data_IF_204824536681
#
_entry.id   IF_204824536681
#
_cell.length_a   1.000
_cell.length_b   1.000
_cell.length_c   1.000
_cell.angle_alpha   90.00
_cell.angle_beta   90.00
_cell.angle_gamma   90.00
#
_symmetry.space_group_name_H-M   'P 1'
#
loop_
_entity.id
_entity.type
_entity.pdbx_description
1 polymer ?
#
# COMPACT_ATOMS: atom_id res chain seq x y z
N UNK A 1 -7.54 15.34 -7.52
CA UNK A 1 -6.35 14.31 -7.25
C UNK A 1 -6.10 14.83 -5.57
N UNK A 2 -4.89 14.21 -5.40
CA UNK A 2 -4.36 14.57 -4.17
C UNK A 2 -4.28 16.31 -3.78
N UNK A 3 -2.68 16.06 -4.64
CA UNK A 3 -2.31 17.53 -4.95
C UNK A 3 -3.15 18.76 -5.12
N UNK A 4 -4.30 18.78 -5.85
CA UNK A 4 -5.70 19.77 -6.11
C UNK A 4 -6.31 19.57 -4.28
N UNK A 5 -6.54 18.91 -3.73
CA UNK A 5 -6.95 18.74 -2.39
C UNK A 5 -5.84 19.55 -1.27
N UNK A 6 -4.73 19.21 -1.20
CA UNK A 6 -3.39 19.81 -0.46
C UNK A 6 -3.22 21.15 -1.30
N UNK A 7 -3.21 21.09 -1.83
CA UNK A 7 -3.53 23.12 -2.74
C UNK A 7 -4.71 24.21 -2.48
N UNK A 8 -5.75 23.51 -2.31
CA UNK A 8 -7.35 23.78 -1.34
C UNK A 8 -6.99 24.62 0.32
N UNK A 9 -6.70 23.11 0.56
CA UNK A 9 -6.14 23.37 2.20
C UNK A 9 -5.04 22.77 2.49
N UNK A 10 -3.56 23.72 2.45
CA UNK A 10 -2.50 23.42 3.04
C UNK A 10 -2.53 22.79 4.14
N UNK A 11 -3.33 22.47 5.14
CA UNK A 11 -3.42 21.85 6.44
C UNK A 11 -4.12 20.62 6.22
N UNK A 12 -4.18 19.99 5.17
CA UNK A 12 -4.84 18.57 5.39
C UNK A 12 -3.82 17.67 4.98
N UNK A 13 -3.32 16.87 6.06
CA UNK A 13 -2.07 16.17 6.19
C UNK A 13 -2.56 15.01 5.33
N UNK A 14 -3.46 14.48 5.36
CA UNK A 14 -4.00 13.15 4.51
C UNK A 14 -4.35 13.39 3.04
N UNK A 15 -4.34 14.78 2.56
CA UNK A 15 -3.83 15.02 1.34
C UNK A 15 -2.27 15.10 0.65
N UNK A 16 -1.65 15.36 1.51
CA UNK A 16 -0.18 15.32 1.12
C UNK A 16 0.26 13.87 1.30
N UNK A 17 -0.24 13.08 2.24
CA UNK A 17 0.06 11.90 2.19
C UNK A 17 -0.51 11.00 1.09
N UNK A 18 -1.77 11.25 0.67
CA UNK A 18 -1.98 10.73 -0.51
C UNK A 18 -1.11 11.37 -1.58
N UNK A 19 -0.98 12.20 -2.10
CA UNK A 19 0.07 12.71 -2.89
C UNK A 19 1.41 11.98 -2.77
N UNK A 20 1.81 11.61 -2.00
CA UNK A 20 2.93 11.18 -1.80
C UNK A 20 3.03 9.41 -2.01
N UNK A 21 1.74 8.85 -1.43
CA UNK A 21 1.25 7.64 -1.70
C UNK A 21 1.37 7.17 -3.25
N UNK A 22 0.73 7.87 -3.67
CA UNK A 22 0.51 7.47 -5.25
C UNK A 22 1.56 7.81 -6.29
N UNK A 23 2.55 8.20 -5.70
CA UNK A 23 3.76 8.61 -6.49
C UNK A 23 5.08 7.05 -6.29
N UNK A 24 4.96 6.40 -5.29
CA UNK A 24 5.38 5.13 -4.96
C UNK A 24 4.85 3.76 -6.24
N UNK A 25 5.68 2.65 -5.80
CA UNK A 25 5.45 1.74 -6.42
C UNK A 25 3.63 1.23 -6.12
N UNK A 26 3.01 0.41 -7.25
CA UNK A 26 1.95 0.09 -6.75
C UNK A 26 2.03 -2.13 -7.86
N UNK A 27 0.60 -2.36 -7.40
CA UNK A 27 0.64 -3.38 -8.25
C UNK A 27 0.86 -3.72 -9.63
N UNK A 28 0.39 -2.33 -10.79
CA UNK A 28 0.60 -2.38 -11.76
C UNK A 28 1.92 -1.93 -12.66
N UNK A 29 2.55 -0.82 -11.83
CA UNK A 29 3.90 0.29 -12.15
C UNK A 29 5.04 -0.27 -10.60
N UNK A 30 6.25 0.08 -11.71
CA UNK A 30 7.42 0.13 -10.37
C UNK A 30 7.50 2.18 -10.46
N UNK A 31 7.98 2.80 -9.24
CA UNK A 31 7.85 3.75 -8.73
C UNK A 31 8.78 4.51 -9.82
N UNK A 32 8.62 5.54 -10.39
CA UNK A 32 9.72 6.38 -11.59
C UNK A 32 10.52 7.03 -10.49
N UNK A 33 11.89 6.63 -10.97
CA UNK A 33 12.73 7.70 -10.02
C UNK A 33 12.97 9.45 -9.71
N UNK A 34 11.86 9.91 -11.16
CA UNK A 34 11.89 11.45 -10.76
C UNK A 34 10.90 11.84 -10.38
N UNK A 35 10.05 10.75 -9.90
CA UNK A 35 9.00 11.57 -9.10
C UNK A 35 9.68 11.20 -7.33
N UNK A 36 10.54 10.78 -7.20
CA UNK A 36 10.88 10.82 -5.66
C UNK A 36 11.31 11.93 -4.85
N UNK A 37 11.68 13.24 -5.21
CA UNK A 37 11.61 14.45 -4.82
C UNK A 37 10.00 14.85 -4.48
N UNK A 38 9.32 14.32 -5.82
CA UNK A 38 7.89 15.19 -5.17
C UNK A 38 7.21 14.25 -4.04
N UNK A 39 7.39 13.05 -3.99
CA UNK A 39 7.17 12.00 -3.15
C UNK A 39 7.60 12.74 -2.06
N UNK A 40 8.59 12.59 -1.86
CA UNK A 40 9.48 12.82 -0.49
C UNK A 40 9.01 14.06 0.07
N UNK A 41 8.58 15.41 -0.86
CA UNK A 41 8.32 16.61 -0.12
C UNK A 41 7.11 16.45 0.21
N UNK A 42 6.13 16.28 -0.64
CA UNK A 42 4.96 15.41 -0.09
C UNK A 42 4.64 15.09 1.44
N UNK A 43 5.09 13.88 1.42
CA UNK A 43 5.71 13.24 2.77
C UNK A 43 5.93 14.31 3.97
N UNK A 44 7.08 14.78 3.28
CA UNK A 44 7.81 15.40 4.68
C UNK A 44 6.49 17.34 4.78
N UNK A 45 5.26 17.29 4.06
CA UNK A 45 4.12 18.20 4.76
C UNK A 45 3.75 17.42 5.20
N UNK A 46 2.92 15.94 5.12
CA UNK A 46 2.26 15.32 5.75
C UNK A 46 2.77 15.12 7.16
N UNK A 47 4.35 14.83 7.34
CA UNK A 47 4.67 14.55 8.85
C UNK A 47 4.65 16.07 9.77
N UNK A 48 5.27 17.04 9.18
CA UNK A 48 4.84 18.37 9.82
C UNK A 48 3.55 18.54 10.35
N UNK A 49 2.59 18.30 9.72
CA UNK A 49 1.04 17.79 10.49
C UNK A 49 0.65 16.78 11.35
N UNK A 50 1.57 15.86 11.21
CA UNK A 50 0.85 14.58 12.27
C UNK A 50 0.82 14.85 13.27
N UNK A 51 1.32 15.80 14.10
CA UNK A 51 0.90 16.52 15.37
C UNK A 51 -0.39 16.85 15.46
N UNK A 52 -1.21 17.77 14.32
CA UNK A 52 -2.44 18.04 14.57
C UNK A 52 -3.49 16.80 14.10
N UNK A 53 -3.36 15.67 13.78
CA UNK A 53 -4.54 14.85 12.91
C UNK A 53 -4.54 13.47 13.81
N UNK A 54 -5.58 12.72 13.76
CA UNK A 54 -5.78 11.39 14.84
C UNK A 54 -4.87 10.59 14.60
N UNK A 55 -5.00 9.76 15.91
CA UNK A 55 -3.96 8.95 16.08
C UNK A 55 -4.02 7.80 15.20
N UNK A 56 -4.80 7.51 14.18
CA UNK A 56 -5.28 6.75 12.74
C UNK A 56 -4.54 7.06 11.82
N UNK A 57 -4.79 8.18 11.60
CA UNK A 57 -4.05 8.81 10.38
C UNK A 57 -2.52 9.56 10.64
N UNK A 58 -1.90 9.47 11.77
CA UNK A 58 -0.89 9.83 12.09
C UNK A 58 -0.16 8.40 11.81
N UNK A 59 -0.84 7.28 12.53
CA UNK A 59 -0.20 5.77 12.03
C UNK A 59 0.38 5.70 10.67
N UNK A 60 -0.59 6.46 9.59
CA UNK A 60 -1.00 6.43 8.29
C UNK A 60 0.62 6.94 7.72
N UNK A 61 0.69 8.20 8.48
CA UNK A 61 1.76 8.93 7.99
C UNK A 61 3.15 8.15 8.39
N UNK A 62 3.33 8.21 9.74
CA UNK A 62 4.49 7.19 10.36
C UNK A 62 4.75 5.43 9.33
N UNK A 63 4.35 5.23 9.15
CA UNK A 63 4.50 4.15 8.11
C UNK A 63 4.72 4.32 6.51
N UNK A 64 4.33 5.29 5.80
CA UNK A 64 4.51 5.69 4.59
C UNK A 64 5.93 6.50 5.20
N UNK A 65 6.41 6.80 5.87
CA UNK A 65 7.78 7.48 5.71
C UNK A 65 9.29 5.93 5.71
N UNK A 66 8.62 5.13 6.10
CA UNK A 66 9.48 4.07 5.33
C UNK A 66 10.08 3.67 4.24
N UNK A 67 8.76 4.17 3.01
CA UNK A 67 9.01 4.13 2.02
C UNK A 67 9.34 4.98 0.93
N UNK A 68 10.10 5.93 1.67
CA UNK A 68 10.76 7.12 1.09
C UNK A 68 12.16 7.74 1.63
N UNK A 69 12.70 8.15 0.90
CA UNK A 69 14.32 8.99 1.52
C UNK A 69 14.40 10.18 0.51
N UNK A 70 14.96 11.16 1.01
CA UNK A 70 15.56 12.27 0.37
C UNK A 70 16.60 11.68 -0.82
N UNK A 71 17.23 11.04 -0.29
CA UNK A 71 18.19 10.81 -0.99
C UNK A 71 18.07 9.02 -1.27
N UNK A 72 17.33 8.25 -2.12
CA UNK A 72 16.90 6.87 -2.61
C UNK A 72 18.07 6.38 -2.16
N UNK A 73 18.23 4.89 -1.73
CA UNK A 73 19.48 4.02 -2.34
C UNK A 73 18.74 3.84 -4.13
N UNK A 74 19.78 3.34 -4.77
CA UNK A 74 19.66 2.49 -6.02
C UNK A 74 18.77 1.44 -6.20
N UNK A 75 19.11 0.62 -5.20
CA UNK A 75 17.92 -0.65 -5.13
C UNK A 75 16.86 -0.51 -4.20
N UNK A 76 15.99 0.37 -4.58
CA UNK A 76 14.52 0.37 -3.57
C UNK A 76 13.87 -0.42 -2.95
N UNK A 77 14.26 -1.43 -2.98
CA UNK A 77 14.28 -2.86 -2.57
C UNK A 77 14.01 -2.74 -1.13
N UNK A 78 15.18 -1.97 -0.59
CA UNK A 78 15.00 -2.02 0.82
C UNK A 78 13.91 -0.76 1.64
N UNK A 79 13.47 0.16 0.95
CA UNK A 79 12.16 0.96 1.06
C UNK A 79 11.23 0.13 1.03
N UNK A 80 11.04 -0.37 0.05
CA UNK A 80 10.00 -1.52 -0.42
C UNK A 80 9.70 -2.33 1.23
N UNK A 81 10.41 -3.24 1.66
CA UNK A 81 10.64 -4.18 2.47
C UNK A 81 10.73 -3.25 4.00
N UNK A 82 11.15 -2.07 3.85
CA UNK A 82 11.01 -1.14 5.30
C UNK A 82 9.08 -0.96 5.23
N UNK A 83 8.86 -0.36 4.12
CA UNK A 83 7.21 -0.40 3.85
C UNK A 83 6.32 -1.38 4.23
N UNK A 84 6.65 -2.61 3.80
CA UNK A 84 5.98 -3.91 4.30
C UNK A 84 6.13 -4.04 5.62
N UNK A 85 7.27 -3.99 6.16
CA UNK A 85 7.22 -4.36 7.76
C UNK A 85 6.39 -2.90 8.46
N UNK A 86 6.26 -1.60 7.75
CA UNK A 86 6.05 -0.72 9.03
C UNK A 86 4.25 -0.92 8.75
N UNK A 87 3.65 -1.22 7.40
CA UNK A 87 2.34 -1.64 7.21
C UNK A 87 1.83 -2.71 7.66
N UNK A 88 2.59 -3.36 8.61
CA UNK A 88 2.61 -4.72 8.80
C UNK A 88 2.23 -4.93 10.46
N UNK A 89 3.42 -3.90 11.01
CA UNK A 89 3.14 -3.28 12.60
C UNK A 89 2.22 -2.23 12.48
N UNK A 90 1.51 -1.78 11.45
CA UNK A 90 -0.13 -0.89 11.28
C UNK A 90 -0.99 -1.80 12.11
N UNK A 91 -1.05 -3.05 10.84
CA UNK A 91 -1.96 -4.03 11.08
C UNK A 91 -2.23 -4.72 12.45
N UNK A 92 -1.12 -4.91 12.95
CA UNK A 92 -0.46 -5.56 14.27
C UNK A 92 -1.06 -4.87 15.59
N UNK A 93 -1.31 -3.08 15.19
CA UNK A 93 -1.78 -2.40 16.38
C UNK A 93 -3.25 -1.86 15.83
N UNK A 94 -3.86 -2.17 14.86
CA UNK A 94 -5.31 -1.33 14.25
C UNK A 94 -5.90 -3.13 13.93
N UNK A 95 -5.88 -3.83 14.33
CA UNK A 95 -6.49 -4.83 13.68
C UNK A 95 -8.00 -5.22 12.92
N UNK A 96 -8.61 -4.28 13.51
CA UNK A 96 -10.00 -3.84 12.94
C UNK A 96 -10.07 -3.02 11.45
N UNK A 97 -8.79 -2.68 11.24
CA UNK A 97 -8.03 -1.61 10.35
C UNK A 97 -8.63 -1.91 9.05
N UNK A 98 -9.39 -2.00 8.10
CA UNK A 98 -9.71 -2.76 6.82
C UNK A 98 -8.44 -1.71 6.14
N UNK A 99 -8.67 -0.86 5.71
CA UNK A 99 -7.24 -0.07 5.15
C UNK A 99 -5.68 -0.01 5.58
N UNK A 100 -5.84 -0.25 6.71
CA UNK A 100 -4.26 -0.69 6.73
C UNK A 100 -3.91 -2.32 6.06
N UNK A 101 -5.11 -3.58 6.18
CA UNK A 101 -4.86 -4.87 5.83
C UNK A 101 -4.47 -4.36 4.34
N UNK A 102 -5.10 -4.12 3.59
CA UNK A 102 -5.61 -3.71 2.32
C UNK A 102 -3.73 -3.17 1.76
N UNK A 103 -3.88 -1.94 2.59
CA UNK A 103 -1.92 -1.42 2.33
C UNK A 103 -0.84 -2.30 2.58
N UNK A 104 -1.02 -3.25 3.65
CA UNK A 104 -0.38 -4.06 4.41
C UNK A 104 -0.41 -5.34 2.59
N UNK A 105 -1.32 -5.79 2.43
CA UNK A 105 -1.59 -6.57 1.53
C UNK A 105 -0.90 -5.86 -0.07
N UNK A 106 -1.41 -4.82 -0.33
CA UNK A 106 -0.32 -4.07 -1.27
C UNK A 106 1.04 -4.07 -1.06
N UNK A 107 1.74 -3.62 -0.60
CA UNK A 107 3.21 -3.57 0.15
C UNK A 107 3.83 -5.12 0.04
N UNK A 108 3.33 -6.29 0.09
CA UNK A 108 3.76 -7.49 0.38
C UNK A 108 3.86 -8.20 -1.03
N UNK A 109 2.65 -7.22 -1.96
CA UNK A 109 2.76 -7.38 -3.42
C UNK A 109 3.83 -6.83 -4.46
N UNK A 110 4.03 -5.37 -3.52
CA UNK A 110 5.49 -4.68 -4.42
C UNK A 110 6.86 -5.13 -4.08
N UNK A 111 6.79 -6.43 -3.60
CA UNK A 111 8.06 -7.38 -3.21
C UNK A 111 8.21 -8.25 -3.91
N UNK A 112 7.26 -8.85 -5.03
CA UNK A 112 7.45 -9.55 -5.72
C UNK A 112 6.39 -9.28 -6.96
N UNK A 113 6.28 -8.12 -7.64
CA UNK A 113 5.53 -7.73 -8.31
C UNK A 113 5.19 -8.67 -10.10
N UNK A 114 3.97 -9.31 -9.83
CA UNK A 114 3.44 -10.70 -10.76
C UNK A 114 3.99 -11.78 -10.98
N UNK A 115 4.94 -12.20 -9.43
CA UNK A 115 5.42 -13.16 -9.60
C UNK A 115 5.02 -13.91 -8.06
N UNK A 116 3.61 -14.24 -8.07
CA UNK A 116 2.39 -14.57 -7.12
C UNK A 116 2.83 -16.54 -6.89
N UNK A 117 2.99 -16.79 -8.32
CA UNK A 117 2.68 -18.55 -8.62
C UNK A 117 3.55 -18.58 -8.95
N UNK A 118 4.37 -20.15 -8.85
CA UNK A 118 5.23 -20.77 -9.42
C UNK A 118 4.26 -21.60 -10.80
N UNK A 119 4.94 -22.98 -11.38
CA UNK A 119 4.89 -23.34 -12.49
C UNK A 119 4.02 -24.38 -12.54
N UNK A 120 3.71 -24.60 -11.50
CA UNK A 120 2.49 -25.76 -10.94
C UNK A 120 1.15 -24.66 -10.19
N UNK A 121 1.21 -23.80 -10.45
CA UNK A 121 0.16 -22.92 -10.03
C UNK A 121 0.16 -22.63 -8.15
N UNK A 122 1.60 -23.06 -7.50
CA UNK A 122 1.58 -23.05 -6.20
C UNK A 122 1.82 -21.69 -5.47
N UNK A 123 1.20 -20.97 -4.65
CA UNK A 123 1.93 -19.52 -4.18
C UNK A 123 2.78 -19.31 -3.88
N UNK A 124 4.34 -18.37 -4.04
CA UNK A 124 5.01 -17.52 -3.94
C UNK A 124 4.90 -17.02 -2.79
N UNK A 125 6.11 -17.13 -2.16
CA UNK A 125 6.37 -15.89 -1.12
C UNK A 125 5.35 -15.54 -0.36
N UNK A 126 5.05 -14.41 -0.17
CA UNK A 126 4.08 -13.33 0.44
C UNK A 126 2.40 -13.55 -0.06
N UNK A 127 2.14 -14.84 -1.11
CA UNK A 127 0.96 -14.63 -2.21
C UNK A 127 -0.67 -15.35 -1.13
N UNK A 128 0.09 -16.16 -0.47
CA UNK A 128 -0.76 -16.97 0.35
C UNK A 128 -1.37 -15.87 1.61
N UNK A 129 -0.59 -15.34 2.12
CA UNK A 129 -0.63 -14.07 3.28
C UNK A 129 -1.70 -13.20 2.60
N UNK A 130 -1.36 -12.31 1.90
CA UNK A 130 -1.67 -11.25 0.89
C UNK A 130 -3.26 -11.90 0.34
N UNK A 131 -3.35 -13.11 -0.22
CA UNK A 131 -4.62 -13.67 -0.06
C UNK A 131 -5.76 -13.45 0.95
N UNK A 132 -5.39 -14.30 2.31
CA UNK A 132 -5.86 -14.11 3.22
C UNK A 132 -5.85 -13.07 3.75
N UNK A 133 -5.58 -12.06 4.04
CA UNK A 133 -5.75 -10.51 4.32
C UNK A 133 -6.95 -10.03 3.78
N UNK A 134 -6.97 -10.06 2.28
CA UNK A 134 -7.79 -9.64 1.78
C UNK A 134 -8.92 -9.93 1.40
N UNK A 135 -9.13 -11.43 2.06
CA UNK A 135 -10.37 -12.25 1.85
C UNK A 135 -11.17 -12.06 3.81
N UNK A 136 -9.82 -11.68 4.06
CA UNK A 136 -10.41 -11.36 5.84
C UNK A 136 -11.34 -9.57 5.59
N UNK A 137 -10.60 -8.71 5.17
CA UNK A 137 -11.27 -7.82 4.79
C UNK A 137 -12.48 -7.84 3.80
N UNK A 138 -12.70 -8.49 2.91
CA UNK A 138 -13.82 -8.73 1.70
C UNK A 138 -14.96 -9.43 2.80
N UNK A 139 -14.89 -10.33 3.63
CA UNK A 139 -15.79 -10.97 4.76
C UNK A 139 -16.63 -9.75 5.52
N UNK A 140 -15.83 -8.76 6.06
CA UNK A 140 -16.09 -8.18 6.94
C UNK A 140 -16.88 -6.79 6.00
N UNK A 141 -16.16 -6.38 4.99
CA UNK A 141 -16.56 -5.25 3.67
C UNK A 141 -16.59 -5.95 2.78
N UNK A 142 -17.88 -6.45 1.59
CA UNK A 142 -17.56 -7.05 0.59
C UNK A 142 -17.41 -6.07 -0.22
N UNK A 143 -17.81 -4.62 -0.05
CA UNK A 143 -17.58 -4.02 -1.15
C UNK A 143 -16.23 -2.77 -1.16
N UNK A 144 -15.22 -3.52 -0.31
CA UNK A 144 -14.12 -2.60 0.14
C UNK A 144 -13.45 -2.40 -1.06
N UNK A 145 -13.46 -1.54 -2.17
CA UNK A 145 -12.29 -1.26 -3.41
C UNK A 145 -11.65 -1.78 -3.58
N UNK A 146 -10.39 -1.25 -2.53
CA UNK A 146 -9.07 -1.51 -2.70
C UNK A 146 -8.82 -3.15 -2.02
N UNK A 147 -9.40 -3.76 -1.72
CA UNK A 147 -9.45 -4.91 -1.32
C UNK A 147 -10.22 -6.15 -2.83
N UNK A 148 -10.72 -5.69 -3.12
CA UNK A 148 -11.74 -6.41 -4.36
C UNK A 148 -11.05 -6.06 -5.81
N UNK A 149 -9.68 -4.91 -5.94
CA UNK A 149 -9.07 -4.71 -6.74
C UNK A 149 -7.49 -5.62 -6.76
N UNK A 150 -6.95 -5.34 -5.33
CA UNK A 150 -6.05 -6.34 -5.60
C UNK A 150 -6.03 -7.80 -5.25
N UNK A 151 -7.26 -8.21 -4.65
CA UNK A 151 -7.96 -9.54 -4.75
C UNK A 151 -7.88 -10.15 -6.30
N UNK A 152 -8.55 -9.61 -7.67
CA UNK A 152 -8.62 -10.14 -8.76
C UNK A 152 -6.65 -10.31 -9.02
N UNK A 153 -5.77 -9.56 -8.99
CA UNK A 153 -4.79 -9.55 -9.33
C UNK A 153 -3.94 -10.80 -8.52
N UNK A 154 -4.02 -10.82 -7.17
CA UNK A 154 -3.49 -11.58 -6.42
C UNK A 154 -4.23 -12.97 -6.82
N UNK A 155 -5.14 -13.58 -7.45
CA UNK A 155 -5.61 -14.69 -7.59
C UNK A 155 -5.94 -14.69 -9.09
N UNK A 156 -5.65 -13.99 -10.15
CA UNK A 156 -5.70 -14.12 -11.76
C UNK A 156 -4.62 -15.28 -12.09
N UNK A 157 -3.57 -15.36 -11.51
CA UNK A 157 -2.61 -16.48 -12.34
C UNK A 157 -2.62 -17.65 -11.27
N UNK A 158 -3.97 -17.87 -10.49
CA UNK A 158 -3.89 -18.93 -9.54
C UNK A 158 -4.38 -20.09 -10.44
N UNK A 159 -4.27 -21.40 -9.52
CA UNK A 159 -4.98 -22.48 -10.27
C UNK A 159 -6.39 -22.69 -10.20
N UNK A 160 -7.11 -21.56 -9.21
CA UNK A 160 -8.35 -21.21 -9.19
C UNK A 160 -8.73 -19.76 -9.62
N UNK A 161 -9.06 -18.90 -11.21
CA UNK A 161 -9.04 -17.73 -11.09
C UNK A 161 -10.39 -17.57 -11.06
N UNK A 162 -11.00 -18.23 -11.33
CA UNK A 162 -12.86 -17.66 -11.03
C UNK A 162 -12.89 -17.21 -9.65
N UNK A 163 -12.38 -17.14 -8.48
CA UNK A 163 -12.24 -17.23 -7.27
C UNK A 163 -12.14 -15.37 -7.86
N UNK A 164 -11.63 -14.48 -8.21
CA UNK A 164 -11.64 -13.30 -8.53
C UNK A 164 -12.90 -12.54 -9.19
N UNK A 165 -13.73 -13.54 -10.09
CA UNK A 165 -15.00 -12.93 -10.72
C UNK A 165 -16.00 -12.61 -9.62
N UNK A 166 -15.83 -12.60 -7.99
CA UNK A 166 -17.32 -12.33 -7.11
C UNK A 166 -16.54 -10.53 -7.02
N UNK A 167 -15.16 -10.25 -7.21
CA UNK A 167 -14.52 -9.25 -7.10
C UNK A 167 -14.56 -8.10 -7.98
N UNK A 168 -14.57 -8.81 -9.35
CA UNK A 168 -14.85 -7.91 -10.34
C UNK A 168 -15.99 -7.35 -10.93
#
# INVERSE_FOLDING_TARGET
>A
SFLKAAQLDPDCAMCWWGAALVLGPHVNAQMDPADNPKAWQSLQRAVALAPKVTERERAYIHALESRYAENPPEDRRVLDEAYAKATGALVAQRPDDLDARVFHAEALMDLQPWDYYDEKLAPKGNTAAVVSLLESVMKVNPNHAGALHLYVHAVEASADPHRGVVAA
#
